data_IF_324505426703
#
_entry.id   IF_324505426703
#
_cell.length_a   1.000
_cell.length_b   1.000
_cell.length_c   1.000
_cell.angle_alpha   90.00
_cell.angle_beta   90.00
_cell.angle_gamma   90.00
#
_symmetry.space_group_name_H-M   'P 1'
#
loop_
_entity.id
_entity.type
_entity.pdbx_description
1 polymer ?
#
# COMPACT_ATOMS: atom_id res chain seq x y z
N UNK A 1 13.28 -5.12 -2.45
CA UNK A 1 12.36 -5.81 -2.97
C UNK A 1 11.95 -6.95 -2.07
N UNK A 2 10.53 -8.01 -1.82
CA UNK A 2 10.22 -8.83 -0.92
C UNK A 2 11.24 -10.02 -0.59
N UNK A 3 11.76 -10.25 -1.89
CA UNK A 3 12.41 -11.79 -1.38
C UNK A 3 13.95 -11.52 -1.22
N UNK A 4 14.33 -12.44 -0.86
CA UNK A 4 15.80 -12.25 -0.32
C UNK A 4 16.80 -13.54 -1.74
N UNK A 5 16.17 -14.35 -2.06
CA UNK A 5 16.95 -15.72 -2.93
C UNK A 5 16.80 -15.30 -4.14
N UNK A 6 18.10 -15.18 -5.06
CA UNK A 6 18.21 -15.34 -6.40
C UNK A 6 16.87 -15.77 -6.99
N UNK A 7 16.60 -17.40 -6.89
CA UNK A 7 15.63 -17.65 -7.33
C UNK A 7 14.09 -17.16 -7.31
N UNK A 8 13.91 -16.79 -6.26
CA UNK A 8 12.59 -16.20 -6.08
C UNK A 8 12.44 -14.74 -6.87
N UNK A 9 13.37 -14.38 -6.88
CA UNK A 9 13.94 -12.62 -7.68
C UNK A 9 13.50 -12.98 -9.05
N UNK A 10 14.83 -14.16 -9.90
CA UNK A 10 14.36 -14.36 -11.10
C UNK A 10 13.15 -14.51 -11.35
N UNK A 11 12.07 -15.64 -10.76
CA UNK A 11 10.82 -16.15 -10.97
C UNK A 11 10.23 -14.61 -11.03
N UNK A 12 9.93 -13.98 -10.41
CA UNK A 12 9.51 -12.73 -10.33
C UNK A 12 9.56 -11.64 -11.06
N UNK A 13 11.04 -11.59 -11.64
CA UNK A 13 11.88 -10.27 -12.97
C UNK A 13 10.95 -10.90 -13.99
N UNK A 14 11.24 -12.36 -14.40
CA UNK A 14 10.49 -12.78 -15.25
C UNK A 14 9.04 -13.13 -15.69
N UNK A 15 8.04 -13.23 -14.47
CA UNK A 15 6.64 -13.11 -14.90
C UNK A 15 6.44 -11.69 -15.43
N UNK A 16 5.93 -11.83 -16.81
CA UNK A 16 5.04 -11.13 -17.63
C UNK A 16 3.57 -10.95 -17.86
N UNK A 17 3.07 -10.08 -18.40
CA UNK A 17 1.61 -10.55 -18.88
C UNK A 17 1.98 -11.15 -20.02
N UNK A 18 0.56 -12.50 -19.78
CA UNK A 18 -0.12 -13.31 -21.36
C UNK A 18 -0.29 -12.08 -22.41
N UNK A 19 -0.19 -12.53 -23.98
CA UNK A 19 -1.25 -12.23 -24.73
C UNK A 19 -2.59 -12.04 -24.50
N UNK A 20 -3.11 -10.92 -24.57
CA UNK A 20 -4.82 -10.78 -24.06
C UNK A 20 -5.02 -10.79 -22.69
N UNK A 21 -3.88 -11.03 -22.07
CA UNK A 21 -4.36 -11.37 -20.68
C UNK A 21 -4.33 -9.37 -19.75
N UNK A 22 -5.70 -9.68 -19.14
CA UNK A 22 -6.40 -8.34 -18.85
C UNK A 22 -4.98 -7.83 -17.33
N UNK A 23 -4.87 -6.59 -16.63
CA UNK A 23 -4.03 -6.06 -15.74
C UNK A 23 -4.35 -7.29 -14.01
N UNK A 24 -5.64 -7.31 -14.40
CA UNK A 24 -6.05 -7.60 -13.10
C UNK A 24 -5.77 -9.24 -12.85
N UNK A 25 -6.25 -9.84 -13.91
CA UNK A 25 -5.85 -11.27 -14.23
C UNK A 25 -3.90 -11.35 -13.95
N UNK A 26 -3.56 -10.52 -14.36
CA UNK A 26 -2.14 -10.62 -14.54
C UNK A 26 -1.58 -10.49 -12.78
N UNK A 27 -1.90 -9.36 -12.67
CA UNK A 27 -2.05 -9.13 -10.88
C UNK A 27 -2.40 -10.42 -10.06
N UNK A 28 -3.24 -10.96 -10.28
CA UNK A 28 -3.87 -11.91 -9.46
C UNK A 28 -2.78 -12.89 -9.65
N UNK A 29 -2.85 -13.37 -10.37
CA UNK A 29 -1.51 -14.30 -11.19
C UNK A 29 0.56 -14.12 -10.01
N UNK A 30 0.70 -13.26 -10.84
CA UNK A 30 1.63 -12.32 -9.95
C UNK A 30 1.79 -12.61 -8.34
N UNK A 31 0.63 -12.46 -7.73
CA UNK A 31 0.57 -12.54 -6.56
C UNK A 31 0.15 -13.92 -6.05
N UNK A 32 -0.38 -14.37 -6.59
CA UNK A 32 -0.39 -16.10 -6.48
C UNK A 32 1.35 -16.74 -6.56
N UNK A 33 1.83 -16.45 -7.69
CA UNK A 33 3.06 -16.80 -7.75
C UNK A 33 3.84 -16.51 -6.62
N UNK A 34 3.75 -15.13 -6.09
CA UNK A 34 4.38 -14.78 -4.96
C UNK A 34 4.10 -15.14 -3.29
N UNK A 35 3.16 -15.93 -3.47
CA UNK A 35 2.38 -16.70 -1.81
C UNK A 35 3.24 -18.06 -1.95
N UNK A 36 3.40 -18.49 -3.05
CA UNK A 36 3.99 -19.99 -2.91
C UNK A 36 5.96 -20.47 -3.26
N UNK A 37 6.49 -18.44 -3.69
CA UNK A 37 8.04 -18.11 -3.50
C UNK A 37 8.23 -18.51 -1.75
N UNK A 38 9.50 -19.41 -1.36
CA UNK A 38 10.00 -19.13 -0.24
C UNK A 38 11.59 -18.09 -0.21
N UNK A 39 11.82 -17.95 0.92
CA UNK A 39 13.05 -17.16 1.02
C UNK A 39 12.31 -15.62 0.92
N UNK A 40 11.34 -15.06 1.86
CA UNK A 40 10.96 -13.89 2.22
C UNK A 40 12.17 -12.74 2.64
N UNK A 41 12.18 -12.00 2.73
CA UNK A 41 13.46 -10.60 3.74
C UNK A 41 13.23 -11.30 5.02
N UNK A 42 13.99 -11.38 5.94
CA UNK A 42 13.27 -11.74 7.34
C UNK A 42 12.80 -10.81 7.89
N UNK A 43 12.75 -9.36 7.36
CA UNK A 43 12.12 -8.71 7.95
C UNK A 43 10.88 -8.03 7.30
N UNK A 44 10.65 -8.50 6.22
CA UNK A 44 9.53 -8.99 5.24
C UNK A 44 8.19 -8.09 6.10
N UNK A 45 7.93 -9.09 6.85
CA UNK A 45 6.99 -8.31 7.93
C UNK A 45 6.61 -7.02 8.34
N UNK A 46 7.82 -6.88 9.04
CA UNK A 46 7.95 -5.31 9.67
C UNK A 46 8.04 -4.25 8.21
N UNK A 47 8.33 -4.32 7.16
CA UNK A 47 8.71 -3.26 6.31
C UNK A 47 7.26 -3.10 5.03
N UNK A 48 6.49 -4.29 4.78
CA UNK A 48 5.53 -4.87 3.88
C UNK A 48 4.90 -3.09 3.69
N UNK A 49 3.79 -2.67 4.78
CA UNK A 49 3.55 -1.51 5.08
C UNK A 49 4.09 -0.28 4.24
N UNK A 50 5.17 -0.17 4.66
CA UNK A 50 6.21 1.00 4.53
C UNK A 50 6.73 1.13 2.39
N UNK A 51 6.72 -0.24 2.32
CA UNK A 51 6.94 -1.04 0.95
C UNK A 51 6.22 -0.56 -0.17
N UNK A 52 4.11 -0.56 0.55
CA UNK A 52 3.62 -0.51 -0.19
C UNK A 52 2.75 0.83 -0.19
N UNK A 53 3.71 1.54 1.08
CA UNK A 53 3.26 2.94 0.88
C UNK A 53 4.05 3.91 0.30
N UNK A 54 5.17 3.66 -0.28
CA UNK A 54 6.12 3.99 -1.12
C UNK A 54 5.69 3.62 -2.70
N UNK A 55 5.40 2.69 -2.84
CA UNK A 55 4.67 2.34 -4.20
C UNK A 55 4.08 3.23 -4.26
N UNK A 56 2.75 3.09 -3.89
CA UNK A 56 1.37 4.19 -4.13
C UNK A 56 1.91 5.37 -4.47
N UNK A 57 2.51 5.90 -2.88
CA UNK A 57 3.53 7.45 -3.70
C UNK A 57 4.08 7.36 -5.03
N UNK A 58 4.82 6.26 -5.34
CA UNK A 58 5.43 6.48 -6.86
C UNK A 58 4.52 6.28 -7.61
N UNK A 59 3.75 5.63 -7.47
CA UNK A 59 2.18 5.66 -8.55
C UNK A 59 1.64 6.79 -8.53
N UNK A 60 1.06 8.10 -7.78
CA UNK A 60 0.51 9.17 -7.44
C UNK A 60 1.49 10.37 -8.36
N UNK A 61 2.84 9.95 -8.21
CA UNK A 61 3.88 10.87 -8.61
C UNK A 61 4.08 10.59 -10.18
N UNK A 62 3.72 9.66 -10.54
CA UNK A 62 3.90 9.26 -12.21
C UNK A 62 2.46 9.16 -12.99
N UNK A 63 1.16 9.06 -12.42
CA UNK A 63 -0.03 9.55 -12.87
C UNK A 63 -0.68 10.50 -12.21
N UNK A 64 -0.84 11.88 -12.85
CA UNK A 64 -1.78 12.79 -12.52
C UNK A 64 -2.73 12.42 -12.49
N UNK A 65 -3.67 12.04 -13.33
CA UNK A 65 -4.84 11.71 -13.21
C UNK A 65 -5.42 11.12 -11.78
N UNK A 66 -4.37 9.89 -11.92
CA UNK A 66 -5.11 8.96 -10.76
C UNK A 66 -4.95 9.81 -9.03
N UNK A 67 -3.58 10.89 -9.42
CA UNK A 67 -3.43 11.56 -8.35
C UNK A 67 -5.19 12.55 -8.09
N UNK A 68 -5.75 13.32 -9.24
CA UNK A 68 -6.52 14.17 -9.33
C UNK A 68 -7.45 13.43 -8.73
N UNK A 69 -7.77 11.65 -9.27
CA UNK A 69 -9.08 10.98 -8.76
C UNK A 69 -8.82 11.27 -7.45
N UNK A 70 -7.91 10.87 -6.57
CA UNK A 70 -7.69 10.39 -5.15
C UNK A 70 -7.70 11.88 -4.45
N UNK A 71 -7.26 12.55 -4.87
CA UNK A 71 -7.49 14.48 -4.22
C UNK A 71 -8.98 14.69 -4.16
N UNK A 72 -9.79 14.41 -5.48
CA UNK A 72 -11.22 14.76 -5.47
C UNK A 72 -12.20 14.07 -4.75
N UNK A 73 -11.81 13.01 -4.07
CA UNK A 73 -12.62 12.16 -2.51
C UNK A 73 -12.59 12.48 -1.84
N UNK A 74 -11.93 14.11 -1.74
CA UNK A 74 -12.50 15.14 -0.29
C UNK A 74 -11.85 14.81 0.58
N UNK A 75 -13.14 14.58 1.98
CA UNK A 75 -12.65 14.07 3.08
C UNK A 75 -13.35 12.85 3.59
N UNK A 76 -13.99 12.15 2.12
CA UNK A 76 -14.46 10.73 1.92
C UNK A 76 -13.51 9.57 3.04
N UNK A 77 -14.03 8.84 3.92
CA UNK A 77 -13.25 7.67 4.34
C UNK A 77 -13.47 6.78 3.04
N UNK A 78 -11.57 6.51 2.98
CA UNK A 78 -11.34 5.29 1.79
C UNK A 78 -11.14 4.22 2.27
N UNK A 79 -12.21 3.08 1.62
CA UNK A 79 -11.78 1.79 2.39
C UNK A 79 -11.38 0.76 0.95
N UNK A 80 -10.51 -0.08 1.98
CA UNK A 80 -9.85 -0.77 0.42
C UNK A 80 -10.84 -2.31 0.09
N UNK A 81 -10.77 -2.66 -0.84
CA UNK A 81 -11.64 -3.96 -1.37
C UNK A 81 -11.48 -4.86 -0.38
N UNK A 82 -11.96 -5.96 0.04
CA UNK A 82 -11.96 -7.07 0.39
C UNK A 82 -10.65 -7.97 0.03
N UNK A 83 -9.83 -8.05 1.02
CA UNK A 83 -8.22 -8.47 0.99
C UNK A 83 -7.68 -9.63 2.11
N UNK A 84 -6.79 -9.94 2.04
CA UNK A 84 -6.23 -11.26 2.67
C UNK A 84 -5.40 -10.14 4.18
N UNK A 85 -5.85 -10.39 5.40
CA UNK A 85 -5.37 -10.03 6.41
C UNK A 85 -5.96 -9.08 6.81
N UNK A 86 -5.32 -7.87 7.02
CA UNK A 86 -5.50 -6.34 7.38
C UNK A 86 -5.50 -5.06 6.14
N UNK A 87 -5.27 -6.36 5.21
CA UNK A 87 -5.03 -4.97 3.86
C UNK A 87 -5.80 -4.64 3.48
N UNK A 88 -7.37 -4.64 3.94
CA UNK A 88 -8.27 -3.78 3.03
C UNK A 88 -8.26 -2.60 4.15
N UNK A 89 -7.91 -2.66 5.53
CA UNK A 89 -7.37 -1.10 6.32
C UNK A 89 -6.95 -0.32 5.73
N UNK A 90 -5.55 -1.72 5.61
CA UNK A 90 -4.01 -1.00 5.56
C UNK A 90 -4.27 0.09 4.07
N UNK A 91 -5.09 -0.53 2.79
CA UNK A 91 -4.89 0.11 1.73
C UNK A 91 -5.64 1.21 2.11
N UNK A 92 -6.96 1.44 2.63
CA UNK A 92 -7.13 2.80 2.81
C UNK A 92 -6.81 3.54 3.61
N UNK A 93 -5.79 3.40 4.95
CA UNK A 93 -5.10 4.19 5.81
C UNK A 93 -4.06 4.76 4.72
N UNK A 94 -3.51 4.07 3.87
CA UNK A 94 -2.23 4.28 2.94
C UNK A 94 -3.15 5.43 1.72
N UNK A 95 -4.30 5.06 1.25
CA UNK A 95 -4.72 6.26 0.51
C UNK A 95 -5.21 7.67 0.78
N UNK A 96 -5.74 7.27 2.46
CA UNK A 96 -6.31 8.38 2.87
C UNK A 96 -4.51 9.51 3.35
N UNK A 97 -3.73 8.67 3.91
CA UNK A 97 -2.43 9.68 4.18
C UNK A 97 -1.79 10.29 2.70
N UNK A 98 -1.76 9.66 1.83
CA UNK A 98 -0.91 10.11 1.05
C UNK A 98 -2.36 11.14 0.51
N UNK A 99 -3.45 11.42 0.51
CA UNK A 99 -4.24 12.32 0.33
C UNK A 99 -3.92 13.58 0.93
N UNK A 100 -3.59 13.48 2.00
CA UNK A 100 -3.83 14.05 3.17
C UNK A 100 -2.68 15.40 2.82
N UNK A 101 -1.19 14.19 2.32
CA UNK A 101 -0.63 14.86 1.89
C UNK A 101 -0.47 16.22 0.94
N UNK A 102 -1.10 15.54 -0.65
CA UNK A 102 -1.09 15.90 -1.19
C UNK A 102 -1.62 17.10 -1.49
N UNK A 103 -2.78 17.44 -0.53
CA UNK A 103 -3.96 18.15 -0.50
C UNK A 103 -2.97 19.64 0.17
N UNK A 104 -1.84 19.05 0.86
CA UNK A 104 -1.05 20.05 1.78
C UNK A 104 0.30 20.74 0.84
N UNK A 105 0.07 20.46 -0.33
CA UNK A 105 0.86 21.05 -1.01
C UNK A 105 2.46 19.55 -1.68
N UNK A 106 2.37 19.12 -0.68
CA UNK A 106 3.78 17.76 -0.64
C UNK A 106 3.73 17.19 -1.80
N UNK A 107 4.93 17.43 -2.65
CA UNK A 107 4.83 15.99 -3.05
C UNK A 107 4.73 14.62 -2.95
N UNK A 108 4.28 13.71 -3.82
CA UNK A 108 4.28 12.07 -3.49
C UNK A 108 5.88 11.35 -3.00
N UNK A 109 6.63 12.28 -3.72
CA UNK A 109 7.88 11.71 -3.64
C UNK A 109 8.51 13.00 -2.91
N UNK A 110 8.83 12.74 -1.49
CA UNK A 110 9.72 13.71 -0.83
C UNK A 110 10.55 13.16 -0.26
N UNK A 111 12.27 13.25 0.04
CA UNK A 111 13.30 12.90 0.45
C UNK A 111 13.16 12.60 2.08
N UNK A 112 12.29 12.94 2.53
CA UNK A 112 11.94 12.54 3.53
C UNK A 112 10.65 11.89 4.26
N UNK A 113 10.42 10.68 3.67
CA UNK A 113 9.53 9.82 3.91
C UNK A 113 9.66 9.78 5.30
N UNK A 114 8.92 9.37 5.76
CA UNK A 114 8.29 8.86 7.06
C UNK A 114 8.52 7.23 6.82
N UNK A 115 9.53 6.78 7.90
CA UNK A 115 9.85 5.29 7.56
C UNK A 115 9.14 4.30 8.76
N UNK A 116 9.67 2.66 9.03
CA UNK A 116 9.12 2.51 9.95
C UNK A 116 8.11 2.71 10.85
N UNK A 117 8.39 2.54 12.15
CA UNK A 117 7.18 2.67 13.15
C UNK A 117 6.60 4.84 13.25
N UNK A 118 7.12 5.85 12.83
CA UNK A 118 7.10 6.44 12.70
C UNK A 118 5.34 6.84 11.46
N UNK A 119 5.94 6.07 10.15
CA UNK A 119 4.98 5.95 9.02
C UNK A 119 3.81 5.01 9.99
N UNK A 120 4.09 4.17 10.73
CA UNK A 120 2.59 3.12 11.05
C UNK A 120 2.07 4.20 12.10
N UNK A 121 2.75 4.68 12.32
CA UNK A 121 1.57 5.85 13.37
C UNK A 121 1.24 7.09 12.65
N UNK A 122 1.88 7.49 11.77
CA UNK A 122 0.81 8.60 11.15
C UNK A 122 -0.12 7.79 10.19
N UNK A 123 0.24 6.96 10.13
CA UNK A 123 -1.03 6.23 9.15
C UNK A 123 -2.29 5.62 9.66
N UNK A 124 -2.15 5.65 11.58
CA UNK A 124 -2.83 4.95 12.33
C UNK A 124 -3.71 6.48 12.73
N UNK A 125 -3.26 7.44 12.35
CA UNK A 125 -4.12 8.79 12.77
C UNK A 125 -5.57 8.68 12.34
N UNK A 126 -5.79 8.67 11.36
CA UNK A 126 -7.24 8.52 11.34
C UNK A 126 -8.03 7.43 11.69
N UNK A 127 -7.85 6.65 12.50
CA UNK A 127 -8.51 5.58 13.48
C UNK A 127 -8.46 6.08 14.67
N UNK A 128 -8.06 7.16 15.36
CA UNK A 128 -7.69 7.51 16.91
C UNK A 128 -9.25 8.29 16.33
N UNK A 129 -9.32 9.70 15.53
CA UNK A 129 -10.53 10.75 15.12
C UNK A 129 -11.53 9.50 14.61
N UNK A 130 -11.44 8.26 14.87
CA UNK A 130 -12.82 7.65 14.24
C UNK A 130 -13.32 7.22 15.93
N UNK A 131 -12.39 7.10 16.68
CA UNK A 131 -12.88 6.43 18.05
C UNK A 131 -13.43 7.52 19.09
N UNK A 132 -12.97 8.80 18.76
CA UNK A 132 -13.61 10.41 19.32
C UNK A 132 -15.08 10.43 18.43
N UNK A 133 -15.18 10.18 17.38
CA UNK A 133 -16.79 10.23 17.30
C UNK A 133 -17.53 8.91 17.35
N UNK A 134 -17.71 8.14 18.10
CA UNK A 134 -17.99 6.89 18.49
C UNK A 134 -18.30 5.52 17.56
N UNK A 135 -17.30 5.22 16.32
CA UNK A 135 -17.39 4.45 15.71
C UNK A 135 -16.20 3.29 16.15
N UNK A 136 -16.69 1.77 16.25
CA UNK A 136 -15.22 1.43 16.92
C UNK A 136 -14.36 0.68 15.81
N UNK A 137 -13.37 0.93 16.16
CA UNK A 137 -11.87 0.16 15.54
C UNK A 137 -11.42 -0.24 16.48
N UNK A 138 -11.98 -1.67 16.28
CA UNK A 138 -11.13 -3.23 16.55
C UNK A 138 -10.69 -3.84 15.41
N UNK A 139 -9.45 -2.62 15.23
CA UNK A 139 -8.37 -3.23 13.90
C UNK A 139 -7.34 -3.95 14.65
N UNK A 140 -6.67 -5.06 15.28
CA UNK A 140 -5.21 -5.08 15.92
C UNK A 140 -4.80 -4.75 14.17
N UNK A 141 -4.67 -3.47 14.16
CA UNK A 141 -3.30 -3.49 12.69
C UNK A 141 -2.01 -3.68 12.96
N UNK A 142 -1.50 -4.72 12.90
CA UNK A 142 0.21 -5.34 12.77
C UNK A 142 0.47 -5.13 12.04
N UNK A 143 1.91 -4.41 11.64
CA UNK A 143 2.62 -4.41 10.04
C UNK A 143 2.41 -5.64 9.36
#
# INVERSE_FOLDING_TARGET
>A
MKYSSKESLDIMHKTHPFPNESAVSYGNRVWRIGQRLKSKRAEWEEIRVEVMYRINCAKYAQNEDLREELISTGNLNIYGGPSTHNWSAWNGLIQMHIRKRLRQGENALEEEMLTGTKLLESLKEPLVNWIDIGLPVRLNLTP
#
